data_IF_676742464769
#
_entry.id   IF_676742464769
#
_cell.length_a   1.000
_cell.length_b   1.000
_cell.length_c   1.000
_cell.angle_alpha   90.00
_cell.angle_beta   90.00
_cell.angle_gamma   90.00
#
_symmetry.space_group_name_H-M   'P 1'
#
loop_
_entity.id
_entity.type
_entity.pdbx_description
1 polymer ?
#
# COMPACT_ATOMS: atom_id res chain seq x y z
N UNK A 1 8.29 0.59 -19.17
CA UNK A 1 7.95 1.90 -18.11
C UNK A 1 8.93 2.11 -16.90
N UNK A 2 9.25 3.84 -16.98
CA UNK A 2 10.52 3.98 -15.89
C UNK A 2 10.19 3.73 -14.68
N UNK A 3 10.88 2.65 -14.53
CA UNK A 3 10.72 2.01 -12.95
C UNK A 3 11.44 3.23 -12.00
N UNK A 4 10.56 4.13 -11.51
CA UNK A 4 10.56 4.67 -10.25
C UNK A 4 10.40 3.28 -8.93
N UNK A 5 11.33 2.81 -8.96
CA UNK A 5 11.43 1.41 -7.67
C UNK A 5 11.33 2.36 -6.63
N UNK A 6 9.82 2.25 -5.97
CA UNK A 6 9.62 2.74 -5.03
C UNK A 6 10.80 1.69 -3.69
N UNK A 7 11.29 2.57 -2.39
CA UNK A 7 12.19 2.11 -1.54
C UNK A 7 11.33 0.70 -0.43
N UNK A 8 12.44 0.07 -0.39
CA UNK A 8 12.28 -1.10 0.22
C UNK A 8 10.64 -0.83 1.91
N UNK A 9 11.34 0.19 2.82
CA UNK A 9 10.41 1.28 3.81
C UNK A 9 9.49 1.56 3.50
N UNK A 10 9.08 2.08 1.99
CA UNK A 10 7.81 2.54 1.68
C UNK A 10 6.71 1.01 1.28
N UNK A 11 7.43 0.44 0.27
CA UNK A 11 6.72 -0.86 0.53
C UNK A 11 6.34 -1.81 1.77
N UNK A 12 6.96 -1.64 3.00
CA UNK A 12 6.71 -2.23 4.01
C UNK A 12 5.39 -1.50 4.56
N UNK A 13 5.37 -0.15 4.46
CA UNK A 13 4.56 1.19 4.46
C UNK A 13 3.11 0.59 3.67
N UNK A 14 3.05 0.39 2.33
CA UNK A 14 2.04 -0.49 1.90
C UNK A 14 1.61 -1.69 1.99
N UNK A 15 2.33 -2.51 2.55
CA UNK A 15 1.74 -3.97 3.22
C UNK A 15 1.20 -4.28 4.15
N UNK A 16 1.77 -2.98 5.02
CA UNK A 16 0.96 -2.65 6.48
C UNK A 16 -0.55 -2.07 6.55
N UNK A 17 -0.98 -0.96 5.08
CA UNK A 17 -1.92 -0.10 4.47
C UNK A 17 -2.81 -1.48 4.22
N UNK A 18 -2.45 -2.19 3.65
CA UNK A 18 -3.28 -3.36 2.79
C UNK A 18 -3.64 -4.39 3.74
N UNK A 19 -2.90 -4.81 4.76
CA UNK A 19 -3.18 -5.62 5.79
C UNK A 19 -4.23 -5.11 7.05
N UNK A 20 -3.97 -3.93 6.92
CA UNK A 20 -4.98 -3.24 8.24
C UNK A 20 -6.25 -2.24 7.75
N UNK A 21 -6.26 -2.00 6.75
CA UNK A 21 -7.26 -1.18 6.43
C UNK A 21 -8.15 -1.95 4.78
N UNK A 22 -7.05 -2.80 4.30
CA UNK A 22 -8.23 -3.23 2.94
C UNK A 22 -8.60 -5.15 3.21
N UNK A 23 -7.90 -5.51 4.30
CA UNK A 23 -7.59 -6.84 4.70
C UNK A 23 -6.99 -7.78 3.96
N UNK A 24 -6.55 -7.48 3.05
CA UNK A 24 -5.50 -7.90 1.85
C UNK A 24 -4.02 -8.13 3.08
N UNK A 25 -3.86 -9.57 2.77
CA UNK A 25 -2.41 -9.97 2.93
C UNK A 25 -1.25 -9.46 2.60
N UNK A 26 -1.17 -9.89 1.34
CA UNK A 26 -0.11 -9.24 0.52
C UNK A 26 -0.55 -8.56 -0.63
N UNK A 27 0.37 -7.77 -1.51
CA UNK A 27 0.52 -7.20 -2.15
C UNK A 27 0.90 -7.66 -3.54
N UNK A 28 1.81 -8.72 -3.36
CA UNK A 28 2.01 -9.88 -4.45
C UNK A 28 1.12 -10.35 -5.28
N UNK A 29 1.18 -10.77 -6.81
CA UNK A 29 0.56 -11.48 -7.41
C UNK A 29 0.75 -13.00 -6.75
N UNK A 30 -0.45 -13.60 -6.81
CA UNK A 30 -0.64 -14.90 -6.41
C UNK A 30 -1.10 -15.80 -7.67
N UNK A 31 -1.57 -15.18 -8.62
CA UNK A 31 -2.00 -15.73 -9.77
C UNK A 31 -3.56 -16.96 -9.65
N UNK A 32 -4.31 -16.57 -8.68
CA UNK A 32 -5.32 -17.22 -8.13
C UNK A 32 -6.50 -15.94 -7.88
N UNK A 33 -7.78 -16.42 -8.40
CA UNK A 33 -8.77 -15.22 -8.48
C UNK A 33 -9.19 -14.95 -7.11
N UNK A 34 -9.37 -15.88 -6.00
CA UNK A 34 -9.70 -15.82 -4.60
C UNK A 34 -8.61 -14.99 -4.11
N UNK A 35 -7.46 -15.20 -4.65
CA UNK A 35 -6.46 -14.40 -3.64
C UNK A 35 -5.96 -13.22 -4.28
N UNK A 36 -5.79 -13.03 -5.63
CA UNK A 36 -5.84 -12.06 -6.57
C UNK A 36 -7.08 -10.38 -6.64
N UNK A 37 -8.41 -11.12 -6.41
CA UNK A 37 -9.19 -10.38 -6.35
C UNK A 37 -10.29 -10.03 -5.00
N UNK A 38 -10.30 -8.97 -4.36
CA UNK A 38 -11.00 -8.94 -3.69
C UNK A 38 -12.23 -7.36 -3.61
N UNK A 39 -12.76 -8.53 -3.11
CA UNK A 39 -14.63 -7.04 -2.88
C UNK A 39 -14.07 -6.36 -1.83
N UNK A 40 -13.61 -4.79 -2.31
CA UNK A 40 -13.25 -3.48 -1.19
C UNK A 40 -14.36 -2.45 -1.34
N UNK A 41 -14.91 -2.33 -0.38
CA UNK A 41 -15.81 -1.48 -0.08
C UNK A 41 -14.69 0.17 -0.65
N UNK A 42 -15.16 0.63 -1.36
CA UNK A 42 -14.80 2.42 -1.64
C UNK A 42 -14.43 3.58 -0.64
N UNK A 43 -14.98 3.32 0.26
CA UNK A 43 -14.66 3.57 1.58
C UNK A 43 -13.13 3.66 2.37
N UNK A 44 -13.16 2.11 2.43
CA UNK A 44 -11.45 1.61 2.43
C UNK A 44 -10.16 1.56 1.55
N UNK A 45 -11.21 1.60 0.32
CA UNK A 45 -10.00 2.06 -0.63
C UNK A 45 -9.59 3.49 -0.91
N UNK A 46 -10.34 4.45 -0.65
CA UNK A 46 -10.22 6.08 0.23
C UNK A 46 -9.39 6.14 0.90
N UNK A 47 -9.63 5.96 2.17
CA UNK A 47 -8.71 5.57 3.32
C UNK A 47 -7.16 4.82 3.47
N UNK A 48 -7.45 3.94 2.44
CA UNK A 48 -6.34 2.71 1.95
C UNK A 48 -5.23 4.44 1.54
N UNK A 49 -5.49 4.68 0.16
CA UNK A 49 -4.80 5.74 -0.59
C UNK A 49 -4.56 7.07 0.19
N UNK A 50 -5.11 7.45 0.94
CA UNK A 50 -5.31 8.80 1.96
C UNK A 50 -4.12 8.03 3.28
N UNK A 51 -3.89 7.36 3.50
CA UNK A 51 -2.91 6.71 4.48
C UNK A 51 -1.60 6.52 3.68
N UNK A 52 -1.69 5.98 2.46
CA UNK A 52 -0.57 5.72 1.68
C UNK A 52 0.00 7.36 1.46
N UNK A 53 -1.06 8.33 0.93
CA UNK A 53 -0.52 9.63 0.96
C UNK A 53 0.89 10.28 1.74
N UNK A 54 -0.20 10.38 3.03
CA UNK A 54 0.46 10.66 4.27
C UNK A 54 1.76 9.75 4.45
N UNK A 55 2.16 8.43 4.29
CA UNK A 55 3.05 7.90 4.48
C UNK A 55 4.07 8.31 3.89
N UNK A 56 3.93 8.34 2.50
CA UNK A 56 4.74 8.95 1.70
C UNK A 56 5.30 10.75 2.19
N UNK A 57 4.35 11.38 2.71
CA UNK A 57 4.74 12.62 3.51
C UNK A 57 5.92 12.85 4.04
N UNK A 58 5.51 11.54 5.04
CA UNK A 58 6.33 11.27 6.38
C UNK A 58 7.84 11.40 6.29
N UNK A 59 7.80 10.49 5.37
CA UNK A 59 9.09 9.36 5.15
C UNK A 59 9.74 10.58 4.17
N UNK A 60 9.33 11.44 3.46
CA UNK A 60 9.91 12.85 3.24
C UNK A 60 10.57 13.77 4.19
N UNK A 61 9.74 13.86 5.35
CA UNK A 61 9.61 14.77 6.45
C UNK A 61 11.50 13.86 7.38
N UNK A 62 11.05 12.66 7.81
CA UNK A 62 12.12 11.84 8.23
C UNK A 62 13.34 11.75 7.61
N UNK A 63 13.81 12.12 6.26
CA UNK A 63 14.84 11.98 5.39
C UNK A 63 15.58 13.45 5.52
N UNK A 64 15.34 14.50 6.49
CA UNK A 64 15.64 15.84 6.40
C UNK A 64 16.63 16.20 7.57
N UNK A 65 16.77 15.13 8.40
CA UNK A 65 17.55 14.92 9.77
C UNK A 65 18.95 14.37 9.83
#
# INVERSE_FOLDING_TARGET
MSATTIPAAARQQLDKIATSILGIETLETRHSDRMDFHDTAVWSIKDALEAAYLAGIADRKGGAA
#
